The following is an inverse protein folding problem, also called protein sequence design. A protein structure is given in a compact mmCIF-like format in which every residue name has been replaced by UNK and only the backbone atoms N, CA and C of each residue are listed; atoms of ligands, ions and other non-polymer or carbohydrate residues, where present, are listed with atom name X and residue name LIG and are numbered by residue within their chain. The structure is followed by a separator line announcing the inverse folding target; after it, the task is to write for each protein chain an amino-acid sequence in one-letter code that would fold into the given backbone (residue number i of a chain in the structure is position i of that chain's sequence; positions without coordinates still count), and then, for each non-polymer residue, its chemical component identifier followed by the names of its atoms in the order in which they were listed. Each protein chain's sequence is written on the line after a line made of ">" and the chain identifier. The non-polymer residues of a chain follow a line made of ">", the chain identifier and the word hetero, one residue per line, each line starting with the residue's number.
data_IF_278451799598
#
_entry.id   IF_278451799598
#
_cell.length_a   1.000
_cell.length_b   1.000
_cell.length_c   1.000
_cell.angle_alpha   90.00
_cell.angle_beta   90.00
_cell.angle_gamma   90.00
#
_symmetry.space_group_name_H-M   'P 1'
#
loop_
_entity.id
_entity.type
_entity.pdbx_description
1 polymer ?
#
# COMPACT_ATOMS: atom_id res chain seq x y z
N UNK A 1 -41.69 -17.13 -51.80
CA UNK A 1 -40.39 -16.95 -51.30
C UNK A 1 -40.25 -15.94 -50.42
N UNK A 2 -39.85 -15.88 -49.29
CA UNK A 2 -39.08 -14.98 -48.22
C UNK A 2 -38.53 -15.70 -47.25
N UNK A 3 -37.32 -15.90 -47.23
CA UNK A 3 -36.79 -16.21 -45.77
C UNK A 3 -36.37 -15.21 -45.12
N UNK A 4 -36.95 -14.87 -44.16
CA UNK A 4 -36.60 -13.69 -42.66
C UNK A 4 -35.23 -14.18 -41.97
N UNK A 5 -34.53 -13.71 -42.16
CA UNK A 5 -33.15 -13.32 -41.41
C UNK A 5 -32.70 -12.77 -40.29
N UNK A 6 -32.66 -13.53 -38.97
CA UNK A 6 -32.80 -12.75 -37.49
C UNK A 6 -31.33 -12.81 -37.60
N UNK A 7 -31.26 -11.26 -37.36
CA UNK A 7 -29.49 -11.26 -36.54
C UNK A 7 -30.12 -11.36 -35.31
N UNK A 8 -28.89 -12.36 -34.81
CA UNK A 8 -28.61 -12.36 -33.45
C UNK A 8 -27.53 -11.48 -33.20
N UNK A 9 -27.51 -9.99 -32.61
CA UNK A 9 -26.30 -9.90 -32.16
C UNK A 9 -25.78 -10.51 -30.57
N UNK A 10 -24.79 -11.07 -30.92
CA UNK A 10 -24.12 -11.21 -29.38
C UNK A 10 -23.64 -10.08 -28.99
N UNK A 11 -23.91 -9.64 -27.70
CA UNK A 11 -23.44 -8.64 -26.58
C UNK A 11 -22.24 -9.75 -26.27
N UNK A 12 -21.01 -8.95 -27.10
CA UNK A 12 -19.90 -9.18 -26.03
C UNK A 12 -19.41 -8.58 -24.95
N UNK A 13 -20.04 -9.50 -23.69
CA UNK A 13 -19.60 -8.96 -22.63
C UNK A 13 -18.30 -8.57 -21.82
N UNK A 14 -17.76 -7.60 -22.42
CA UNK A 14 -16.81 -6.92 -22.01
C UNK A 14 -16.95 -7.18 -20.37
N UNK A 15 -16.11 -8.53 -19.87
CA UNK A 15 -15.34 -8.86 -18.47
C UNK A 15 -14.72 -7.46 -18.15
N UNK A 16 -15.49 -6.23 -17.24
CA UNK A 16 -14.79 -5.73 -16.40
C UNK A 16 -13.54 -6.58 -15.96
N UNK A 17 -12.00 -6.23 -16.74
CA UNK A 17 -11.15 -7.11 -16.07
C UNK A 17 -11.15 -6.18 -14.15
N UNK A 18 -11.11 -7.54 -13.34
CA UNK A 18 -10.51 -7.23 -12.37
C UNK A 18 -9.46 -6.61 -11.66
N UNK A 19 -9.30 -5.22 -11.52
CA UNK A 19 -8.18 -4.23 -11.65
C UNK A 19 -7.54 -5.05 -10.26
N UNK A 20 -6.25 -5.28 -10.13
CA UNK A 20 -5.64 -5.71 -9.60
C UNK A 20 -4.89 -4.36 -9.28
N UNK A 21 -4.56 -4.30 -7.73
CA UNK A 21 -3.45 -3.13 -7.31
C UNK A 21 -2.33 -3.42 -8.05
N UNK A 22 -1.27 -2.82 -7.75
CA UNK A 22 0.16 -2.72 -8.32
C UNK A 22 0.47 -4.22 -8.59
N UNK A 23 0.51 -4.79 -9.72
CA UNK A 23 0.07 -5.97 -9.91
C UNK A 23 1.29 -6.73 -8.87
N UNK A 24 1.02 -8.02 -8.32
CA UNK A 24 2.15 -8.60 -7.68
C UNK A 24 3.46 -8.39 -8.45
N UNK A 25 3.77 -8.59 -9.68
CA UNK A 25 4.99 -8.26 -10.15
C UNK A 25 6.08 -7.06 -10.00
N UNK A 26 4.73 -5.53 -9.82
CA UNK A 26 5.27 -4.29 -9.62
C UNK A 26 5.81 -4.13 -8.16
N UNK A 27 4.68 -4.99 -7.25
CA UNK A 27 5.28 -4.73 -5.55
C UNK A 27 6.19 -5.52 -5.58
N UNK A 28 6.35 -6.67 -6.19
CA UNK A 28 8.12 -7.23 -6.22
C UNK A 28 9.07 -5.90 -6.34
N UNK A 29 8.95 -5.72 -7.65
CA UNK A 29 9.91 -5.53 -7.88
C UNK A 29 10.52 -3.68 -7.08
N UNK A 30 9.03 -3.27 -6.83
CA UNK A 30 9.51 -1.87 -5.61
C UNK A 30 9.91 -2.27 -4.25
N UNK A 31 9.47 -3.21 -3.87
CA UNK A 31 9.69 -3.64 -2.84
C UNK A 31 11.41 -4.27 -2.61
N UNK A 32 11.54 -5.00 -3.75
CA UNK A 32 13.42 -5.65 -4.01
C UNK A 32 14.01 -4.19 -4.27
N UNK A 33 13.70 -2.95 -5.09
CA UNK A 33 14.49 -1.89 -5.30
C UNK A 33 15.02 -1.14 -4.00
N UNK A 34 13.55 -1.35 -2.27
CA UNK A 34 13.65 -0.75 -1.83
C UNK A 34 14.35 -1.04 -0.43
N UNK A 35 14.51 -2.78 -0.24
CA UNK A 35 14.95 -3.86 0.71
C UNK A 35 16.41 -4.07 0.25
N UNK A 36 17.48 -4.03 1.10
CA UNK A 36 18.87 -4.62 0.45
C UNK A 36 19.07 -5.59 1.58
N UNK A 37 18.11 -6.72 1.70
CA UNK A 37 17.95 -7.92 2.66
C UNK A 37 18.56 -8.92 1.85
N UNK A 38 18.66 -10.31 2.13
CA UNK A 38 19.01 -11.63 2.06
C UNK A 38 18.15 -12.18 1.21
N UNK A 39 18.29 -12.96 0.05
CA UNK A 39 17.25 -13.36 -0.97
C UNK A 39 16.05 -14.00 -0.27
N UNK A 40 16.54 -14.88 0.38
CA UNK A 40 15.54 -16.19 0.70
C UNK A 40 14.17 -14.94 1.87
N UNK A 41 14.96 -13.86 3.17
CA UNK A 41 14.03 -13.30 3.70
C UNK A 41 13.48 -12.61 2.54
N UNK A 42 13.72 -11.75 1.53
CA UNK A 42 13.38 -10.71 0.66
C UNK A 42 12.43 -11.21 -0.14
N UNK A 43 12.98 -12.62 -0.81
CA UNK A 43 11.54 -13.56 -0.97
C UNK A 43 10.24 -13.41 -0.31
N UNK A 44 10.30 -14.10 0.61
CA UNK A 44 9.05 -14.03 1.59
C UNK A 44 8.30 -13.12 1.60
N UNK A 45 9.12 -11.88 1.73
CA UNK A 45 8.58 -10.41 1.58
C UNK A 45 7.40 -10.10 0.21
N UNK A 46 8.88 -10.44 -0.70
CA UNK A 46 8.59 -9.54 -2.06
C UNK A 46 7.71 -10.27 -3.61
N UNK A 47 7.90 -11.59 -3.22
CA UNK A 47 7.46 -12.73 -4.33
C UNK A 47 6.25 -12.05 -5.06
N UNK A 48 6.00 -11.93 -5.92
CA UNK A 48 4.92 -11.43 -7.11
C UNK A 48 4.08 -12.10 -7.06
N UNK A 49 3.91 -13.48 -6.55
CA UNK A 49 2.52 -14.20 -5.83
C UNK A 49 2.25 -14.77 -4.78
N UNK A 50 3.69 -14.78 -3.81
CA UNK A 50 3.18 -15.19 -2.26
C UNK A 50 3.70 -14.38 -1.24
N UNK A 51 4.28 -13.35 -1.76
CA UNK A 51 4.92 -12.34 -0.57
C UNK A 51 3.81 -11.77 0.26
N UNK A 52 4.67 -11.27 1.22
CA UNK A 52 3.98 -10.50 2.57
C UNK A 52 3.34 -9.60 2.17
N UNK A 53 4.04 -8.77 1.30
CA UNK A 53 3.78 -7.30 0.42
C UNK A 53 2.55 -7.30 -0.18
N UNK A 54 2.12 -8.86 -0.83
CA UNK A 54 0.78 -9.07 -2.29
C UNK A 54 -0.16 -9.94 -0.97
N UNK A 55 0.11 -9.78 0.48
CA UNK A 55 -0.98 -10.34 0.97
C UNK A 55 -2.46 -10.08 1.19
N UNK A 56 -2.50 -8.45 0.85
CA UNK A 56 -3.64 -8.04 0.75
C UNK A 56 -4.89 -7.95 -0.50
N UNK A 57 -3.60 -8.39 -1.60
CA UNK A 57 -4.27 -8.87 -2.65
C UNK A 57 -5.31 -9.84 -2.95
N UNK A 58 -5.67 -10.46 -2.00
CA UNK A 58 -5.93 -11.64 -2.25
C UNK A 58 -7.31 -11.98 -1.08
N UNK A 59 -8.75 -12.77 -1.40
CA UNK A 59 -9.55 -12.37 -0.43
C UNK A 59 -9.35 -13.08 1.05
N UNK A 60 -10.25 -12.23 1.68
CA UNK A 60 -10.82 -11.60 1.87
C UNK A 60 -10.65 -10.05 1.63
N UNK A 61 -9.64 -9.62 1.16
CA UNK A 61 -8.60 -8.66 2.07
C UNK A 61 -8.98 -7.35 0.62
N UNK A 62 -9.24 -7.78 -0.66
CA UNK A 62 -9.02 -7.76 -1.80
C UNK A 62 -9.99 -6.63 -2.03
N UNK A 63 -11.46 -7.12 -1.29
CA UNK A 63 -12.30 -5.77 -1.88
C UNK A 63 -12.41 -5.02 -0.34
N UNK A 64 -11.50 -4.14 0.07
CA UNK A 64 -11.39 -3.51 1.59
C UNK A 64 -10.35 -1.68 1.01
N UNK A 65 -11.52 -1.39 0.37
CA UNK A 65 -10.61 0.16 -0.21
C UNK A 65 -9.43 0.57 1.25
N UNK A 66 -9.79 0.71 1.80
CA UNK A 66 -8.76 1.17 3.10
C UNK A 66 -7.55 0.06 3.15
N UNK A 67 -7.63 -0.81 2.09
CA UNK A 67 -6.51 -1.83 2.56
C UNK A 67 -5.41 -1.44 0.97
N UNK A 68 -6.20 -1.15 0.14
CA UNK A 68 -5.73 -0.15 -1.39
C UNK A 68 -5.47 1.08 -1.21
N UNK A 69 -5.43 2.07 -0.40
CA UNK A 69 -5.61 3.05 -0.19
C UNK A 69 -6.10 3.78 -1.38
N UNK A 70 -8.07 3.45 -1.82
CA UNK A 70 -8.62 3.79 -2.36
C UNK A 70 -9.30 4.66 -1.81
N UNK A 71 -10.77 5.32 -2.45
CA UNK A 71 -12.13 6.04 -2.19
C UNK A 71 -11.47 7.32 -1.56
N UNK A 72 -10.06 7.94 -1.68
CA UNK A 72 -9.80 9.06 -1.23
C UNK A 72 -9.71 10.01 -2.75
N UNK A 73 -11.06 9.92 -3.26
CA UNK A 73 -11.13 11.23 -4.84
C UNK A 73 -11.72 12.23 -4.28
N UNK A 74 -10.92 13.11 -5.12
CA UNK A 74 -11.57 14.22 -4.31
C UNK A 74 -11.57 15.38 -5.95
N UNK A 75 -12.08 16.53 -6.27
CA UNK A 75 -12.13 17.60 -7.04
C UNK A 75 -12.58 18.57 -6.66
N UNK A 76 -11.49 19.90 -6.74
CA UNK A 76 -12.02 21.16 -6.43
C UNK A 76 -13.14 21.49 -6.69
N UNK A 77 -13.86 22.43 -6.06
CA UNK A 77 -15.17 23.06 -6.97
C UNK A 77 -14.76 23.85 -7.66
N UNK A 78 -13.22 24.66 -7.96
CA UNK A 78 -12.97 25.05 -9.12
C UNK A 78 -12.69 24.71 -10.13
N UNK A 79 -12.22 23.42 -9.96
CA UNK A 79 -12.32 22.40 -11.48
C UNK A 79 -13.41 21.29 -11.70
N UNK A 80 -14.41 21.36 -10.53
CA UNK A 80 -15.94 20.54 -10.66
C UNK A 80 -16.97 21.16 -9.72
N UNK A 81 -18.08 21.95 -9.86
CA UNK A 81 -18.49 22.82 -8.21
C UNK A 81 -19.54 21.37 -8.13
N UNK A 82 -20.43 20.68 -8.98
CA UNK A 82 -21.01 19.77 -8.04
C UNK A 82 -20.20 18.15 -7.88
N UNK A 83 -18.79 18.10 -7.79
CA UNK A 83 -18.13 16.94 -7.56
C UNK A 83 -19.35 16.28 -6.31
N UNK A 84 -19.41 15.20 -6.14
CA UNK A 84 -20.35 14.52 -4.82
C UNK A 84 -19.47 14.77 -3.72
N UNK A 85 -18.23 14.10 -3.87
CA UNK A 85 -17.12 13.73 -2.59
C UNK A 85 -16.89 15.02 -1.97
N UNK A 86 -16.88 15.54 -0.93
CA UNK A 86 -16.42 15.89 -0.16
C UNK A 86 -14.52 16.30 0.04
N UNK A 87 -14.27 17.16 0.25
CA UNK A 87 -12.71 17.38 0.93
C UNK A 87 -12.45 16.33 2.10
N UNK A 88 -13.58 16.65 3.11
CA UNK A 88 -13.86 16.32 4.80
C UNK A 88 -13.82 14.78 4.09
N UNK A 89 -14.58 14.25 3.26
CA UNK A 89 -15.22 12.05 3.49
C UNK A 89 -13.36 12.03 2.59
N UNK A 90 -13.23 12.23 1.49
CA UNK A 90 -11.93 11.45 0.61
C UNK A 90 -11.10 12.19 1.64
N UNK A 91 -10.54 12.97 2.67
CA UNK A 91 -9.62 12.61 3.97
C UNK A 91 -9.42 11.86 4.61
N UNK A 92 -10.90 11.31 5.33
CA UNK A 92 -11.19 10.82 5.97
C UNK A 92 -11.02 8.86 5.78
N UNK A 93 -11.04 8.77 4.01
CA UNK A 93 -10.51 7.59 3.18
C UNK A 93 -9.03 7.27 3.53
N UNK A 94 -8.53 8.82 3.13
CA UNK A 94 -7.09 8.52 2.85
C UNK A 94 -6.62 8.24 4.44
N UNK A 95 -7.24 8.68 5.49
CA UNK A 95 -6.51 8.97 6.95
C UNK A 95 -6.83 7.10 7.18
N UNK A 96 -8.13 6.54 6.92
CA UNK A 96 -8.40 5.11 7.36
C UNK A 96 -7.37 4.64 6.65
N UNK A 97 -6.89 4.54 5.54
CA UNK A 97 -5.56 3.33 5.00
C UNK A 97 -4.26 3.87 5.56
N UNK A 98 -3.99 5.05 5.96
CA UNK A 98 -2.82 5.48 7.07
C UNK A 98 -3.44 4.70 8.18
N UNK A 99 -4.08 4.79 8.81
CA UNK A 99 -4.17 3.98 9.75
C UNK A 99 -4.08 2.41 10.10
N UNK A 100 -4.68 1.83 9.00
CA UNK A 100 -3.67 0.68 8.87
C UNK A 100 -2.70 0.18 8.88
N UNK A 101 -2.15 0.97 8.25
CA UNK A 101 -0.51 1.18 7.90
C UNK A 101 0.16 1.35 9.44
N UNK A 102 -0.51 2.30 10.07
CA UNK A 102 0.07 2.29 11.60
C UNK A 102 0.06 1.52 13.24
N UNK A 103 -1.31 0.94 12.32
CA UNK A 103 -1.55 -0.93 13.09
C UNK A 103 -0.87 -1.49 12.56
N UNK A 104 -0.44 -1.53 11.74
CA UNK A 104 0.42 -2.91 11.46
C UNK A 104 1.80 -2.65 11.40
N UNK A 105 2.38 -1.42 11.65
CA UNK A 105 3.78 -0.80 12.15
C UNK A 105 3.73 -1.41 13.41
N UNK A 106 2.68 -0.62 14.69
CA UNK A 106 3.14 -1.34 15.90
C UNK A 106 2.89 -2.29 15.91
N UNK A 107 2.14 -3.73 15.21
CA UNK A 107 1.91 -4.75 15.46
C UNK A 107 3.71 -5.52 14.70
N UNK A 108 3.71 -4.96 13.88
CA UNK A 108 5.30 -5.81 13.67
C UNK A 108 6.57 -5.58 14.57
N UNK A 109 6.76 -3.86 15.25
CA UNK A 109 7.36 -3.79 16.29
C UNK A 109 7.47 -4.95 17.60
N UNK A 110 6.11 -5.07 18.08
CA UNK A 110 5.73 -5.91 18.90
C UNK A 110 5.90 -7.55 18.82
N UNK A 111 5.67 -7.50 17.47
CA UNK A 111 6.20 -9.29 16.89
C UNK A 111 7.34 -9.44 16.96
N UNK A 112 8.49 -8.20 16.51
CA UNK A 112 9.66 -8.33 16.61
C UNK A 112 10.77 -8.92 17.86
N UNK A 113 9.49 -8.38 19.03
CA UNK A 113 10.28 -8.99 20.12
C UNK A 113 10.55 -10.53 20.74
N UNK A 114 9.95 -11.21 19.82
CA UNK A 114 10.29 -12.54 19.46
C UNK A 114 10.90 -12.78 19.01
N UNK A 115 11.68 -12.29 18.08
CA UNK A 115 12.87 -12.90 17.44
C UNK A 115 14.32 -12.88 18.23
N UNK A 116 14.37 -12.49 19.17
CA UNK A 116 15.41 -12.83 20.28
C UNK A 116 15.19 -13.20 21.61
N UNK A 117 15.87 -13.85 22.49
CA UNK A 117 15.63 -13.74 23.83
C UNK A 117 15.51 -12.34 24.59
N UNK A 118 15.70 -12.25 26.11
CA UNK A 118 15.95 -11.27 26.74
C UNK A 118 17.21 -10.70 26.84
N UNK A 119 18.32 -11.41 26.63
CA UNK A 119 19.84 -11.66 26.29
C UNK A 119 20.16 -10.66 25.05
N UNK A 120 19.24 -10.40 24.13
CA UNK A 120 19.13 -10.23 22.70
C UNK A 120 19.29 -11.32 21.61
N UNK A 121 20.15 -12.68 22.36
CA UNK A 121 20.30 -13.77 21.13
C UNK A 121 19.47 -14.18 20.39
N UNK A 122 19.09 -14.33 19.38
CA UNK A 122 18.68 -15.06 18.40
C UNK A 122 17.96 -15.91 18.63
N UNK A 123 16.18 -16.03 18.81
CA UNK A 123 16.01 -17.24 18.97
C UNK A 123 16.00 -18.49 17.53
N UNK A 124 16.20 -19.18 17.46
CA UNK A 124 16.15 -19.97 16.57
C UNK A 124 14.61 -20.77 16.09
N UNK A 125 14.02 -21.05 16.79
CA UNK A 125 12.32 -21.69 16.70
C UNK A 125 11.72 -20.39 16.17
N UNK A 126 11.93 -19.04 16.58
CA UNK A 126 11.44 -17.90 15.97
C UNK A 126 11.69 -17.32 14.55
N UNK A 127 13.43 -17.96 14.11
CA UNK A 127 13.99 -17.56 13.27
C UNK A 127 13.84 -18.12 11.94
N UNK A 128 13.63 -19.49 12.40
CA UNK A 128 13.18 -21.06 11.00
C UNK A 128 12.59 -20.45 10.02
N UNK A 129 13.19 -20.05 8.64
CA UNK A 129 12.57 -20.44 7.33
C UNK A 129 12.18 -21.81 6.52
N UNK A 130 12.49 -22.55 7.62
CA UNK A 130 12.75 -23.86 6.43
C UNK A 130 11.25 -24.17 6.18
N UNK A 131 10.18 -23.86 7.19
CA UNK A 131 9.05 -24.34 6.39
C UNK A 131 8.37 -22.63 6.06
N UNK A 132 7.60 -22.62 4.67
CA UNK A 132 6.69 -21.38 4.53
C UNK A 132 6.25 -20.81 6.01
N UNK A 133 6.21 -19.69 5.62
CA UNK A 133 5.35 -18.37 5.97
C UNK A 133 3.91 -18.42 5.74
N UNK A 134 3.27 -18.35 6.66
CA UNK A 134 1.62 -17.83 5.68
C UNK A 134 0.87 -16.64 6.29
N UNK A 135 0.62 -16.23 5.68
CA UNK A 135 -0.06 -14.77 5.46
C UNK A 135 -1.43 -14.55 5.56
N UNK A 136 -2.07 -15.06 6.25
CA UNK A 136 -3.50 -15.55 7.15
C UNK A 136 -3.56 -14.31 8.68
N UNK A 137 -2.94 -14.21 9.16
CA UNK A 137 -3.20 -13.13 10.57
C UNK A 137 -2.91 -13.94 11.67
N UNK A 138 -2.87 -15.25 11.37
CA UNK A 138 -2.94 -16.52 12.65
C UNK A 138 -1.42 -16.32 13.07
N UNK A 139 -1.33 -16.59 14.65
CA UNK A 139 -0.01 -16.84 14.79
C UNK A 139 0.72 -17.73 14.01
N UNK A 140 2.40 -17.02 13.92
CA UNK A 140 3.51 -18.02 13.74
C UNK A 140 4.62 -17.77 14.35
N UNK A 141 6.12 -17.96 13.77
CA UNK A 141 6.84 -17.49 13.94
C UNK A 141 7.10 -16.11 13.99
N UNK A 142 7.89 -15.51 15.29
CA UNK A 142 8.17 -14.07 15.06
C UNK A 142 8.58 -13.26 13.66
N UNK A 143 9.56 -13.95 12.99
CA UNK A 143 9.62 -13.63 11.99
C UNK A 143 8.57 -13.92 11.23
N UNK A 144 7.98 -14.68 10.58
CA UNK A 144 6.52 -14.58 9.73
C UNK A 144 6.11 -13.59 10.32
N UNK A 145 5.11 -13.55 11.07
CA UNK A 145 4.78 -12.29 11.80
C UNK A 145 4.88 -10.76 11.60
N UNK A 146 6.45 -10.51 11.79
CA UNK A 146 7.08 -9.50 11.49
C UNK A 146 6.93 -8.89 9.91
N UNK A 147 7.49 -9.84 8.83
CA UNK A 147 7.17 -9.98 7.43
C UNK A 147 5.89 -9.78 7.35
N UNK A 148 4.75 -10.13 7.80
CA UNK A 148 3.29 -9.92 7.19
C UNK A 148 2.84 -8.95 7.71
N UNK A 149 3.07 -8.41 9.11
CA UNK A 149 2.53 -6.92 9.37
C UNK A 149 2.90 -6.27 8.50
N UNK A 150 4.46 -6.09 8.12
CA UNK A 150 5.61 -4.97 7.29
C UNK A 150 4.55 -5.22 5.78
N UNK A 151 4.21 -6.06 5.22
CA UNK A 151 3.99 -6.94 4.58
C UNK A 151 2.73 -5.80 4.16
N UNK A 152 1.49 -6.16 4.74
CA UNK A 152 0.40 -5.65 4.87
C UNK A 152 -0.19 -4.26 4.85
N UNK A 153 0.91 -3.56 5.88
CA UNK A 153 1.34 -2.13 6.53
C UNK A 153 1.67 -1.22 4.89
N UNK A 154 2.94 -1.95 4.39
CA UNK A 154 3.53 -1.53 3.44
C UNK A 154 2.77 -1.95 1.75
N UNK A 155 2.25 -2.50 1.61
CA UNK A 155 1.15 -3.00 0.27
C UNK A 155 0.28 -1.65 0.68
N UNK A 156 -0.29 -1.18 1.06
CA UNK A 156 -1.36 0.16 1.16
C UNK A 156 -0.61 1.34 0.59
N UNK A 157 0.55 1.62 1.31
CA UNK A 157 1.73 2.32 0.61
C UNK A 157 2.25 2.26 -0.65
N UNK A 158 2.47 1.48 -1.57
CA UNK A 158 3.00 1.25 -2.50
C UNK A 158 1.54 1.37 -3.09
N UNK A 159 0.50 1.14 -2.68
CA UNK A 159 -0.63 1.01 -3.75
C UNK A 159 -1.18 2.63 -3.60
N UNK A 160 -0.99 3.19 -2.48
CA UNK A 160 -0.99 5.39 -2.60
C UNK A 160 -0.06 5.34 -3.67
N UNK A 161 0.80 5.10 -4.17
CA UNK A 161 1.60 5.61 -5.66
C UNK A 161 1.29 5.25 -6.81
N UNK A 162 0.45 4.14 -6.60
CA UNK A 162 0.11 3.93 -8.06
C UNK A 162 -1.91 4.07 -8.37
N UNK A 163 -2.43 4.23 -7.09
CA UNK A 163 -4.07 4.72 -6.89
C UNK A 163 -3.94 6.24 -6.66
N UNK A 164 -2.57 7.28 -6.52
CA UNK A 164 -3.15 8.53 -6.50
C UNK A 164 -2.51 9.14 -7.96
N UNK A 165 -3.06 10.35 -7.33
CA UNK A 165 -2.86 11.57 -8.19
C UNK A 165 -1.13 12.61 -7.81
N UNK A 166 0.00 11.86 -6.69
CA UNK A 166 0.69 12.30 -5.87
C UNK A 166 1.71 12.59 -6.77
N UNK A 167 2.49 11.51 -7.36
CA UNK A 167 3.64 11.26 -8.40
C UNK A 167 3.73 11.73 -9.59
N UNK A 168 2.07 11.42 -9.99
CA UNK A 168 2.03 11.38 -11.64
C UNK A 168 2.09 13.32 -11.75
N UNK A 169 2.09 13.24 -13.20
CA UNK A 169 1.03 14.40 -13.53
C UNK A 169 0.14 14.07 -14.54
N UNK A 170 -1.01 15.02 -14.55
CA UNK A 170 -2.23 15.24 -15.49
C UNK A 170 -1.79 14.99 -16.99
N UNK A 171 -2.81 13.83 -17.89
CA UNK A 171 -2.74 14.33 -19.05
C UNK A 171 -3.06 15.25 -19.84
N UNK A 172 -2.44 15.33 -21.23
CA UNK A 172 -3.35 16.99 -22.04
C UNK A 172 -5.19 16.96 -22.12
N UNK A 173 -5.23 18.43 -21.66
CA UNK A 173 -6.42 18.25 -21.92
C UNK A 173 -7.23 19.69 -20.70
N UNK A 174 -8.22 19.67 -20.49
CA UNK A 174 -9.21 20.27 -19.51
C UNK A 174 -9.35 19.14 -18.19
N UNK A 175 -9.51 19.71 -16.95
CA UNK A 175 -9.51 19.26 -15.64
C UNK A 175 -10.53 18.60 -15.60
N UNK A 176 -10.40 17.56 -15.18
CA UNK A 176 -12.13 16.61 -15.12
C UNK A 176 -12.19 15.89 -14.35
N UNK A 177 -13.64 15.06 -14.66
CA UNK A 177 -13.29 13.78 -13.64
C UNK A 177 -12.77 12.57 -14.58
N UNK A 178 -12.27 12.91 -15.79
CA UNK A 178 -11.69 11.92 -16.27
C UNK A 178 -10.54 12.26 -16.85
N UNK A 179 -10.16 13.39 -16.57
CA UNK A 179 -8.85 13.97 -16.54
C UNK A 179 -8.20 14.40 -15.07
N UNK A 180 -8.17 13.99 -13.85
CA UNK A 180 -7.86 14.99 -12.49
C UNK A 180 -6.34 15.68 -13.00
N UNK A 181 -6.26 16.38 -11.78
CA UNK A 181 -4.92 16.73 -11.50
C UNK A 181 -3.44 16.03 -11.51
N UNK A 182 -2.63 16.31 -11.91
CA UNK A 182 -1.24 15.62 -10.87
C UNK A 182 -0.62 16.56 -10.43
N UNK A 183 -0.25 16.19 -8.96
CA UNK A 183 0.57 16.93 -8.78
C UNK A 183 2.04 17.00 -8.62
N UNK A 184 2.54 15.88 -9.39
CA UNK A 184 3.90 15.91 -10.12
C UNK A 184 5.12 15.99 -8.59
N UNK A 185 4.93 15.39 -7.70
CA UNK A 185 5.42 15.34 -6.78
C UNK A 185 7.06 14.89 -6.69
N UNK A 186 7.80 14.45 -5.60
CA UNK A 186 8.71 13.99 -6.45
C UNK A 186 9.54 13.41 -4.90
N UNK A 187 9.05 14.28 -3.54
CA UNK A 187 9.21 13.57 -2.55
C UNK A 187 8.36 12.76 -2.11
N UNK A 188 8.84 12.28 -0.63
CA UNK A 188 7.79 11.23 0.31
C UNK A 188 6.75 11.92 0.72
N UNK A 189 5.38 11.38 1.03
CA UNK A 189 4.20 11.90 1.55
C UNK A 189 4.52 11.77 2.44
N UNK A 190 4.36 13.31 2.79
CA UNK A 190 4.61 13.92 4.37
C UNK A 190 3.22 13.34 5.32
N UNK A 191 2.54 13.05 5.07
CA UNK A 191 1.05 12.46 5.41
C UNK A 191 1.29 10.80 5.85
N UNK A 192 2.51 10.47 5.40
CA UNK A 192 2.11 8.64 5.54
C UNK A 192 3.53 8.32 6.55
N UNK A 193 3.91 9.70 7.61
CA UNK A 193 4.24 9.13 9.05
C UNK A 193 4.49 7.96 9.89
N UNK A 194 4.58 7.31 9.46
CA UNK A 194 3.42 5.80 10.45
C UNK A 194 4.48 5.48 11.62
N UNK A 195 5.66 5.91 11.19
CA UNK A 195 6.45 6.01 12.86
C UNK A 195 6.15 6.93 13.66
N UNK A 196 6.03 8.39 13.16
CA UNK A 196 6.05 9.03 14.03
C UNK A 196 4.63 9.25 14.66
N UNK A 197 3.29 8.81 13.90
CA UNK A 197 2.03 8.11 14.46
C UNK A 197 1.70 7.45 15.27
N UNK A 198 2.72 5.87 14.98
CA UNK A 198 2.70 4.76 15.73
C UNK A 198 2.69 5.20 17.54
N UNK A 199 3.34 6.41 17.67
CA UNK A 199 3.37 6.96 18.89
C UNK A 199 2.49 7.95 19.20
N UNK A 200 1.69 8.33 18.62
CA UNK A 200 0.56 9.17 19.42
C UNK A 200 -0.82 9.14 18.92
N UNK A 201 -1.15 9.55 19.98
CA UNK A 201 -3.39 9.31 20.04
C UNK A 201 -3.60 9.57 18.78
N UNK A 202 -5.06 8.61 18.78
CA UNK A 202 -5.61 8.85 17.46
C UNK A 202 -5.98 9.89 16.59
N UNK A 203 -6.76 10.96 17.69
CA UNK A 203 -7.36 12.22 17.29
C UNK A 203 -6.06 13.17 17.19
N UNK A 204 -4.76 12.81 17.60
CA UNK A 204 -3.69 13.53 17.47
C UNK A 204 -2.81 13.35 15.96
N UNK A 205 -2.61 12.54 16.02
CA UNK A 205 -1.93 12.08 14.71
C UNK A 205 -2.72 12.49 13.32
N UNK A 206 -4.42 11.82 13.41
CA UNK A 206 -5.39 12.36 12.22
C UNK A 206 -5.52 13.71 12.12
N UNK A 207 -5.24 14.58 12.86
CA UNK A 207 -5.10 15.90 12.77
C UNK A 207 -4.24 16.42 11.84
N UNK A 208 -2.65 16.26 12.74
CA UNK A 208 -1.57 16.68 11.78
C UNK A 208 -1.74 15.94 10.36
N UNK A 209 -2.02 14.55 9.95
CA UNK A 209 -2.05 13.84 8.68
C UNK A 209 -3.12 14.90 8.21
N UNK A 210 -4.15 15.11 8.71
CA UNK A 210 -4.96 15.79 7.63
C UNK A 210 -4.31 17.76 7.09
N UNK A 211 -3.58 18.01 8.03
CA UNK A 211 -3.00 19.36 7.82
C UNK A 211 -1.45 19.25 6.59
N UNK A 212 -1.62 18.18 7.27
CA UNK A 212 -0.19 17.71 5.91
C UNK A 212 -0.70 17.24 4.82
N UNK A 213 -2.16 16.50 4.50
CA UNK A 213 -2.65 16.57 2.78
C UNK A 213 -2.80 17.56 2.37
N UNK A 214 -2.23 17.56 1.14
CA UNK A 214 -2.37 19.07 0.16
C UNK A 214 -4.20 18.86 -0.52
N UNK A 215 -4.63 20.09 -0.75
CA UNK A 215 -6.01 20.31 -1.07
C UNK A 215 -6.29 19.04 -2.10
N UNK A 216 -5.47 19.11 -3.34
CA UNK A 216 -6.15 18.56 -4.74
C UNK A 216 -5.54 17.32 -4.70
N UNK A 217 -4.80 16.86 -3.67
CA UNK A 217 -4.75 15.21 -3.67
C UNK A 217 -5.83 14.28 -3.80
N UNK A 218 -5.99 13.23 -4.27
CA UNK A 218 -6.78 12.36 -4.88
C UNK A 218 -6.49 11.03 -5.33
N UNK A 219 -6.79 10.08 -4.55
CA UNK A 219 -6.86 8.37 -5.01
C UNK A 219 -7.82 8.02 -5.77
N UNK A 220 -8.08 7.12 -6.16
CA UNK A 220 -9.40 6.22 -7.31
C UNK A 220 -10.28 6.28 -6.71
N UNK A 221 -11.76 6.55 -7.50
CA UNK A 221 -12.90 5.66 -6.58
C UNK A 221 -12.49 4.17 -6.59
N UNK A 222 -12.91 3.52 -6.36
CA UNK A 222 -13.16 1.59 -6.73
C UNK A 222 -14.54 1.23 -5.69
N UNK A 223 -15.14 0.73 -7.16
CA UNK A 223 -16.58 0.02 -6.17
C UNK A 223 -16.12 -1.00 -5.31
N UNK A 224 -16.42 -1.03 -3.78
CA UNK A 224 -15.76 -1.66 -2.90
C UNK A 224 -16.70 -1.51 -1.77
N UNK A 225 -15.86 -1.78 -0.51
CA UNK A 225 -16.34 -1.54 0.94
C UNK A 225 -15.27 -0.57 1.48
N UNK A 226 -15.80 1.09 1.27
CA UNK A 226 -15.29 2.17 1.64
C UNK A 226 -15.50 1.96 3.32
N UNK A 227 -14.53 3.15 3.87
CA UNK A 227 -14.33 3.18 5.52
C UNK A 227 -15.72 3.97 6.18
N UNK A 228 -16.38 4.06 5.26
CA UNK A 228 -17.34 5.27 5.74
C UNK A 228 -18.96 4.22 5.78
N UNK A 229 -18.74 3.09 5.44
CA UNK A 229 -19.45 2.07 5.69
C UNK A 229 -20.44 2.01 4.83
N UNK A 230 -20.26 2.33 3.10
CA UNK A 230 -21.34 2.50 2.41
C UNK A 230 -21.38 0.99 1.69
N UNK A 231 -22.64 0.39 1.26
CA UNK A 231 -22.23 -0.86 0.28
C UNK A 231 -21.53 -0.12 -1.16
N UNK A 232 -21.20 -1.06 -1.88
CA UNK A 232 -20.00 -0.99 -2.71
C UNK A 232 -20.45 0.29 -3.67
N UNK A 233 -19.20 1.38 -3.36
CA UNK A 233 -19.15 2.61 -3.36
C UNK A 233 -19.37 2.95 -4.75
N UNK A 234 -20.82 3.77 -5.36
CA UNK A 234 -21.12 4.00 -6.71
C UNK A 234 -19.76 5.11 -6.62
N UNK A 235 -19.34 4.80 -7.89
CA UNK A 235 -18.34 5.35 -7.93
C UNK A 235 -19.09 6.08 -9.96
N UNK A 236 -19.96 6.24 -9.78
CA UNK A 236 -20.61 7.22 -11.05
C UNK A 236 -20.44 8.29 -10.36
N UNK A 237 -19.82 8.98 -11.72
CA UNK A 237 -19.67 10.65 -11.30
C UNK A 237 -18.70 10.84 -10.51
N UNK A 238 -17.85 10.02 -10.12
CA UNK A 238 -16.31 9.83 -9.01
C UNK A 238 -15.46 10.04 -10.43
N UNK A 239 -14.11 9.95 -9.78
CA UNK A 239 -12.96 9.76 -10.70
C UNK A 239 -13.04 8.24 -10.16
N UNK A 240 -12.76 7.31 -11.47
CA UNK A 240 -12.55 5.99 -10.90
C UNK A 240 -10.87 6.23 -10.92
N UNK A 241 -10.67 4.50 -10.06
CA UNK A 241 -9.43 4.24 -9.90
C UNK A 241 -9.43 4.03 -11.46
N UNK A 242 -10.00 2.86 -11.56
CA UNK A 242 -9.02 1.72 -13.11
C UNK A 242 -9.21 2.26 -14.32
N UNK A 243 -9.71 3.34 -14.42
CA UNK A 243 -9.70 4.08 -16.06
C UNK A 243 -8.89 5.43 -16.27
N UNK A 244 -8.85 6.34 -14.90
CA UNK A 244 -7.89 7.54 -14.64
C UNK A 244 -7.01 7.82 -13.82
N UNK A 245 -7.13 7.22 -12.61
CA UNK A 245 -6.03 7.73 -11.66
C UNK A 245 -4.78 6.24 -11.70
N UNK A 246 -5.41 4.74 -12.30
CA UNK A 246 -4.40 3.87 -11.87
C UNK A 246 -3.27 3.92 -12.72
N UNK A 247 -2.28 3.37 -12.05
CA UNK A 247 -0.81 3.02 -12.69
C UNK A 247 -0.49 1.58 -11.70
N UNK A 248 -1.02 0.69 -12.18
CA UNK A 248 -1.26 -0.58 -11.40
C UNK A 248 -0.52 -1.29 -12.59
N UNK A 249 -0.08 -1.24 -13.81
CA UNK A 249 0.77 -1.52 -14.95
C UNK A 249 0.87 -0.36 -15.76
N UNK A 250 2.47 -0.59 -16.07
CA UNK A 250 3.12 0.83 -17.57
C UNK A 250 1.66 0.86 -18.69
N UNK A 251 1.38 0.37 -18.96
CA UNK A 251 0.65 -0.08 -19.60
C UNK A 251 -0.96 0.67 -19.53
N UNK A 252 -1.33 0.77 -18.16
CA UNK A 252 -2.37 2.01 -17.94
C UNK A 252 -2.58 3.08 -18.58
N UNK A 253 -3.67 3.38 -19.25
CA UNK A 253 -3.92 4.95 -19.70
C UNK A 253 -2.68 6.14 -18.72
N UNK A 254 -3.28 6.06 -17.59
CA UNK A 254 -2.91 7.32 -16.79
C UNK A 254 -1.09 7.22 -16.22
N UNK A 255 -0.69 5.56 -16.82
CA UNK A 255 0.66 5.23 -16.87
C UNK A 255 1.79 5.73 -18.03
N UNK A 256 0.80 5.73 -18.90
CA UNK A 256 1.64 6.31 -20.40
C UNK A 256 1.67 7.95 -20.10
N UNK A 257 1.49 8.85 -19.40
CA UNK A 257 1.47 9.78 -19.72
C UNK A 257 2.59 10.11 -19.23
N UNK A 258 3.50 10.63 -19.94
CA UNK A 258 4.41 11.13 -19.91
C UNK A 258 5.47 9.94 -19.14
N UNK A 259 5.69 10.17 -17.98
CA UNK A 259 6.96 8.78 -17.03
C UNK A 259 5.87 8.63 -16.23
N UNK A 260 4.82 8.39 -15.72
CA UNK A 260 4.08 8.34 -14.72
C UNK A 260 3.66 7.38 -14.10
N UNK A 261 4.25 6.10 -14.45
CA UNK A 261 4.68 4.90 -13.74
C UNK A 261 6.07 4.90 -13.27
N UNK A 262 7.21 5.34 -13.92
CA UNK A 262 8.43 5.23 -13.43
C UNK A 262 8.52 6.21 -12.49
N UNK A 263 7.49 7.49 -12.21
CA UNK A 263 7.39 7.98 -11.27
C UNK A 263 6.80 7.43 -9.55
N UNK A 264 5.50 7.08 -10.31
CA UNK A 264 4.69 6.29 -9.20
C UNK A 264 6.21 5.22 -8.31
N UNK A 265 6.05 4.23 -9.08
CA UNK A 265 7.02 3.10 -8.88
C UNK A 265 8.62 3.87 -8.30
N UNK A 266 9.14 4.55 -8.22
CA UNK A 266 10.21 4.88 -7.75
C UNK A 266 10.08 5.82 -6.26
N UNK A 267 9.01 6.42 -6.24
CA UNK A 267 8.23 7.03 -5.30
C UNK A 267 7.89 6.13 -4.20
N UNK A 268 7.13 5.29 -4.33
CA UNK A 268 6.62 3.84 -4.03
C UNK A 268 8.47 3.09 -3.04
N UNK A 269 9.27 3.15 -4.01
CA UNK A 269 10.33 2.37 -3.64
C UNK A 269 11.29 3.19 -2.47
N UNK A 270 11.55 4.73 -2.80
CA UNK A 270 12.10 5.64 -1.93
C UNK A 270 10.95 5.44 -0.80
N UNK A 271 9.63 5.54 -0.53
CA UNK A 271 8.78 5.62 0.51
C UNK A 271 9.09 4.30 1.29
N UNK A 272 9.19 3.15 0.67
CA UNK A 272 9.17 2.00 1.66
C UNK A 272 10.94 1.97 2.23
N UNK A 273 12.20 2.35 1.02
CA UNK A 273 13.32 2.77 1.89
C UNK A 273 13.47 2.83 3.09
N UNK A 274 12.69 4.51 2.95
CA UNK A 274 12.40 5.73 4.12
C UNK A 274 11.70 4.72 5.35
N UNK A 275 10.36 3.70 5.08
CA UNK A 275 9.69 3.58 6.01
C UNK A 275 10.62 2.20 7.01
N UNK A 276 11.20 1.16 6.17
CA UNK A 276 11.92 0.43 6.48
C UNK A 276 13.44 1.05 7.49
N UNK A 277 13.89 1.74 7.17
CA UNK A 277 14.83 2.92 8.32
C UNK A 277 13.61 3.51 9.46
N UNK A 278 13.00 3.72 8.83
CA UNK A 278 11.68 4.48 10.21
C UNK A 278 11.52 2.82 11.34
N UNK A 279 11.35 1.94 11.03
CA UNK A 279 11.20 0.74 11.39
C UNK A 279 12.54 0.30 12.45
N UNK A 280 13.48 0.20 11.43
CA UNK A 280 14.74 -0.13 12.02
C UNK A 280 15.47 1.15 13.06
N UNK A 281 14.23 2.41 13.10
CA UNK A 281 14.82 3.27 14.37
C UNK A 281 14.09 2.85 15.34
N UNK A 282 13.00 2.11 15.21
CA UNK A 282 11.64 1.91 16.24
C UNK A 282 12.23 0.91 16.91
N UNK A 283 12.58 -0.44 16.47
CA UNK A 283 13.16 -1.37 16.95
C UNK A 283 13.84 -0.89 17.93
N UNK A 284 15.24 -0.05 17.53
CA UNK A 284 16.94 0.59 18.25
C UNK A 284 15.68 1.02 19.58
N UNK A 285 15.19 2.02 19.59
CA UNK A 285 13.84 3.17 20.33
C UNK A 285 13.38 2.04 21.38
N UNK A 286 12.37 1.01 21.11
CA UNK A 286 11.87 0.22 21.90
C UNK A 286 12.74 -0.68 22.72
N UNK A 287 13.55 -1.18 22.21
CA UNK A 287 14.16 -2.39 22.65
C UNK A 287 15.52 -1.97 23.07
N UNK A 288 16.40 -1.05 23.64
CA UNK A 288 17.34 -0.84 23.56
C UNK A 288 18.51 -1.56 24.67
N UNK A 289 17.98 -2.47 25.22
CA UNK A 289 18.31 -3.21 26.54
C UNK A 289 19.12 -4.76 25.74
N UNK A 290 20.31 -4.76 25.94
CA UNK A 290 21.15 -5.90 25.26
C UNK A 290 21.49 -5.78 24.24
N UNK A 291 21.08 -5.06 23.48
CA UNK A 291 21.38 -4.42 21.99
C UNK A 291 20.42 -5.22 21.10
N UNK A 292 19.01 -5.74 22.26
CA UNK A 292 17.90 -6.19 21.40
C UNK A 292 17.22 -6.03 19.92
N UNK A 293 17.36 -4.27 20.08
CA UNK A 293 16.62 -3.72 18.79
C UNK A 293 17.50 -3.93 17.93
N UNK A 294 18.81 -3.76 17.89
CA UNK A 294 19.91 -4.39 16.82
C UNK A 294 19.73 -5.86 15.72
N UNK A 295 19.82 -6.48 17.17
CA UNK A 295 19.76 -8.10 17.07
C UNK A 295 18.17 -8.22 15.81
N UNK A 296 17.20 -7.87 16.39
CA UNK A 296 15.92 -7.80 15.84
C UNK A 296 16.15 -7.56 14.14
N UNK A 297 16.86 -6.25 13.98
CA UNK A 297 16.97 -5.84 12.59
C UNK A 297 17.98 -6.78 12.14
N UNK A 298 19.42 -7.31 12.89
CA UNK A 298 20.12 -8.33 12.35
C UNK A 298 19.06 -9.44 11.77
N UNK A 299 18.45 -10.05 12.33
CA UNK A 299 17.65 -10.97 12.31
C UNK A 299 16.98 -10.99 11.01
N UNK A 300 16.22 -9.61 10.82
CA UNK A 300 14.94 -9.77 9.70
C UNK A 300 15.54 -9.18 8.74
N UNK A 301 17.19 -9.17 8.17
CA UNK A 301 17.61 -8.93 6.63
C UNK A 301 18.48 -9.97 6.35
N UNK A 302 18.53 -10.82 7.45
CA UNK A 302 19.47 -12.39 7.23
C UNK A 302 18.44 -13.52 7.12
N UNK A 303 18.75 -14.62 5.89
CA UNK A 303 18.56 -15.96 5.56
C UNK A 303 18.59 -16.60 6.96
N UNK A 304 20.19 -16.75 7.44
CA UNK A 304 20.23 -17.74 8.96
C UNK A 304 20.86 -16.62 10.14
N UNK A 305 19.95 -15.87 10.60
CA UNK A 305 19.95 -15.42 11.80
C UNK A 305 20.98 -15.64 12.71
N UNK A 306 20.54 -16.93 12.94
CA UNK A 306 21.32 -17.72 14.34
C UNK A 306 23.10 -17.74 13.56
N UNK A 307 23.63 -17.79 12.67
CA UNK A 307 24.89 -17.65 12.44
C UNK A 307 25.25 -16.11 12.09
N UNK A 308 24.34 -15.73 11.53
CA UNK A 308 24.59 -14.00 10.99
C UNK A 308 24.77 -13.11 12.29
N UNK A 309 23.93 -13.06 13.37
CA UNK A 309 23.86 -12.40 14.62
C UNK A 309 24.25 -12.88 15.31
N UNK A 310 25.57 -12.74 15.91
CA UNK A 310 25.89 -13.83 17.34
C UNK A 310 25.79 -12.75 18.25
#
# INVERSE_FOLDING_TARGET
>A
MAVAAILVTALATLSGGQANAFTGDNHEKITRAALPWEPVTLTLMADARDGAINADDRPPYFDIGPLHCDNADYLAPRHAPDYTRTRDEATNELLACIRASVGRFGNAVRAADGLVDADGTVRPDQNDLSSPCTWDEKPDRSKCAVLEQLGRGWHTIEDFYSHSNWADRRAPGPISVDNPPGLARTDVAPFLDIRHYSTMEDAEWTREARARTPTDLATGCYTDFDSTGVEPADCDGRIPHNRVLNKDTAVSARSQTDDNFGRATAGAADEISRQWNDFKAELLAAYPDHRRGAQMVCALVHDDPTTACP
#
